data_IF_280785968521
#
_entry.id   IF_280785968521
#
_cell.length_a   1.000
_cell.length_b   1.000
_cell.length_c   1.000
_cell.angle_alpha   90.00
_cell.angle_beta   90.00
_cell.angle_gamma   90.00
#
_symmetry.space_group_name_H-M   'P 1'
#
loop_
_entity.id
_entity.type
_entity.pdbx_description
1 polymer ?
#
# COMPACT_ATOMS: atom_id res chain seq x y z
N UNK A 1 14.53 -49.92 -17.83
CA UNK A 1 15.37 -50.90 -17.31
C UNK A 1 15.98 -49.77 -16.43
N UNK A 2 16.10 -50.53 -15.12
CA UNK A 2 16.26 -49.86 -14.03
C UNK A 2 17.48 -49.27 -13.76
N UNK A 3 18.15 -48.45 -12.55
CA UNK A 3 19.04 -47.99 -12.25
C UNK A 3 18.57 -47.56 -10.78
N UNK A 4 18.88 -48.36 -9.76
CA UNK A 4 18.47 -47.57 -8.28
C UNK A 4 19.80 -47.59 -8.33
N UNK A 5 19.94 -46.32 -7.43
CA UNK A 5 21.47 -46.12 -6.56
C UNK A 5 21.40 -45.96 -5.22
N UNK A 6 21.44 -46.60 -4.33
CA UNK A 6 21.55 -46.66 -3.06
C UNK A 6 23.08 -46.20 -2.38
N UNK A 7 22.76 -45.20 -1.94
CA UNK A 7 24.18 -44.86 -0.84
C UNK A 7 23.83 -44.22 0.61
N UNK A 8 24.87 -45.44 1.07
CA UNK A 8 24.76 -45.98 2.73
C UNK A 8 25.35 -44.55 3.96
N UNK A 9 24.43 -44.77 4.83
CA UNK A 9 25.17 -43.81 5.82
C UNK A 9 26.26 -44.60 6.75
N UNK A 10 27.14 -43.56 6.95
CA UNK A 10 28.51 -43.45 7.83
C UNK A 10 28.13 -42.90 9.17
N UNK A 11 27.64 -43.85 10.11
CA UNK A 11 27.53 -42.87 11.67
C UNK A 11 29.49 -43.30 11.90
N UNK A 12 29.73 -42.36 12.79
CA UNK A 12 31.46 -42.77 13.14
C UNK A 12 31.18 -41.28 14.84
N UNK A 13 30.46 -42.71 15.93
CA UNK A 13 30.65 -42.08 17.42
C UNK A 13 31.92 -42.61 17.59
N UNK A 14 32.92 -41.08 18.44
CA UNK A 14 33.73 -41.18 19.50
C UNK A 14 33.64 -40.88 20.51
N UNK A 15 33.49 -41.43 21.39
CA UNK A 15 33.09 -41.38 23.03
C UNK A 15 34.84 -41.64 23.34
N UNK A 16 35.12 -40.35 24.11
CA UNK A 16 36.49 -40.60 24.52
C UNK A 16 36.84 -39.92 25.80
N UNK A 17 37.22 -40.25 27.08
CA UNK A 17 36.73 -39.97 28.53
C UNK A 17 37.83 -38.87 29.22
N UNK A 18 37.55 -38.26 30.00
CA UNK A 18 37.81 -38.77 31.67
C UNK A 18 39.53 -38.41 31.80
N UNK A 19 39.80 -37.02 32.68
CA UNK A 19 41.43 -37.10 33.43
C UNK A 19 41.60 -35.94 33.84
N UNK A 20 41.93 -35.23 34.62
CA UNK A 20 43.15 -34.51 35.43
C UNK A 20 42.39 -33.32 36.06
N UNK A 21 42.50 -33.24 37.61
CA UNK A 21 42.44 -32.46 38.41
C UNK A 21 43.79 -31.70 38.58
N UNK A 22 43.79 -30.25 39.16
CA UNK A 22 44.77 -29.54 38.99
C UNK A 22 44.54 -28.07 39.20
N UNK A 23 44.99 -27.87 40.33
CA UNK A 23 44.94 -26.10 41.23
C UNK A 23 45.13 -25.25 40.92
N UNK A 24 44.49 -23.93 41.12
CA UNK A 24 45.24 -22.78 42.12
C UNK A 24 45.75 -21.95 40.59
N UNK A 25 44.97 -20.33 40.49
CA UNK A 25 45.29 -19.30 40.06
C UNK A 25 44.32 -18.43 39.56
N UNK A 26 43.30 -18.19 40.61
CA UNK A 26 42.99 -16.78 39.99
C UNK A 26 43.48 -15.42 39.70
N UNK A 27 43.16 -14.95 38.46
CA UNK A 27 43.28 -13.03 38.49
C UNK A 27 41.93 -13.18 37.68
N UNK A 28 41.56 -11.60 38.68
CA UNK A 28 40.60 -10.60 37.91
C UNK A 28 39.72 -11.14 37.06
N UNK A 29 38.25 -10.92 37.29
CA UNK A 29 37.34 -10.90 36.60
C UNK A 29 37.57 -9.89 35.46
N UNK A 30 37.11 -10.04 34.37
CA UNK A 30 36.79 -8.86 33.08
C UNK A 30 35.35 -9.27 33.09
N UNK A 31 34.26 -8.38 33.82
CA UNK A 31 32.88 -7.94 33.51
C UNK A 31 32.64 -8.05 32.16
N UNK A 32 32.66 -9.00 31.00
CA UNK A 32 31.67 -9.06 30.25
C UNK A 32 30.46 -9.03 29.85
N UNK A 33 29.65 -7.68 30.24
CA UNK A 33 28.85 -6.70 29.53
C UNK A 33 28.11 -7.81 28.61
N UNK A 34 27.63 -8.39 28.82
CA UNK A 34 26.32 -9.31 27.96
C UNK A 34 25.73 -8.05 28.08
N UNK A 35 25.94 -7.60 26.35
CA UNK A 35 25.18 -6.93 25.96
C UNK A 35 23.93 -7.73 25.02
N UNK A 36 23.00 -7.47 25.87
CA UNK A 36 21.48 -7.97 25.86
C UNK A 36 21.03 -7.62 24.41
N UNK A 37 21.53 -8.30 22.96
CA UNK A 37 20.86 -7.87 22.16
C UNK A 37 19.16 -7.69 22.34
N UNK A 38 19.01 -6.54 21.82
CA UNK A 38 17.39 -6.12 21.99
C UNK A 38 16.91 -6.51 20.57
N UNK A 39 16.05 -7.58 21.43
CA UNK A 39 15.48 -8.56 20.46
C UNK A 39 14.26 -7.10 19.25
N UNK A 40 14.37 -7.14 18.08
CA UNK A 40 13.73 -6.40 17.55
C UNK A 40 12.41 -6.65 17.58
N UNK A 41 11.83 -5.32 17.62
CA UNK A 41 10.11 -5.92 17.63
C UNK A 41 9.50 -5.56 16.38
N UNK A 42 8.76 -6.23 15.80
CA UNK A 42 8.57 -6.19 14.33
C UNK A 42 6.68 -5.55 14.37
N UNK A 43 6.85 -4.27 13.78
CA UNK A 43 5.14 -4.04 13.38
C UNK A 43 4.75 -4.52 12.17
N UNK A 44 3.79 -5.17 11.95
CA UNK A 44 3.11 -5.94 10.64
C UNK A 44 1.98 -4.84 10.29
N UNK A 45 2.65 -4.31 9.09
CA UNK A 45 0.93 -3.48 8.19
C UNK A 45 1.19 -4.74 6.98
N UNK A 46 -0.21 -3.95 5.92
CA UNK A 46 -0.89 -5.11 5.32
C UNK A 46 -2.03 -3.99 4.91
N UNK A 47 -1.96 -4.10 3.19
CA UNK A 47 -3.00 -3.67 2.25
C UNK A 47 -2.73 -2.93 0.97
N UNK A 48 -3.69 -1.49 1.54
CA UNK A 48 -3.44 -1.32 -0.07
C UNK A 48 -2.26 -0.28 -0.62
N UNK A 49 -1.96 -1.05 -1.89
CA UNK A 49 -1.01 -0.91 -2.77
C UNK A 49 -0.80 0.67 -3.16
N UNK A 50 -1.81 1.39 -3.07
CA UNK A 50 -2.00 2.89 -2.98
C UNK A 50 -1.27 3.54 -1.70
N UNK A 51 -1.14 3.31 -0.99
CA UNK A 51 -0.47 3.82 0.29
C UNK A 51 1.08 3.40 0.19
N UNK A 52 1.44 2.63 -0.52
CA UNK A 52 2.97 2.26 -0.51
C UNK A 52 3.69 3.24 -0.43
N UNK A 53 3.75 4.90 -0.95
CA UNK A 53 4.52 5.63 -0.66
C UNK A 53 4.28 6.49 0.75
N UNK A 54 3.04 6.90 1.02
CA UNK A 54 2.85 6.80 2.77
C UNK A 54 3.62 6.36 3.01
N UNK A 55 3.27 4.83 3.45
CA UNK A 55 3.92 3.82 4.65
C UNK A 55 5.18 4.00 4.27
N UNK A 56 5.67 3.99 3.61
CA UNK A 56 7.23 3.78 2.93
C UNK A 56 7.57 5.04 3.71
N UNK A 57 7.71 6.13 3.77
CA UNK A 57 8.17 7.53 4.47
C UNK A 57 7.98 7.37 5.75
N UNK A 58 6.72 7.28 6.09
CA UNK A 58 6.26 7.12 7.75
C UNK A 58 7.35 5.54 8.45
N UNK A 59 7.20 4.61 7.79
CA UNK A 59 8.22 3.46 8.13
C UNK A 59 9.26 3.75 8.14
N UNK A 60 10.69 4.61 7.03
CA UNK A 60 11.62 5.09 7.08
C UNK A 60 11.82 5.74 8.12
N UNK A 61 10.94 6.81 7.97
CA UNK A 61 11.45 8.04 9.31
C UNK A 61 11.56 7.58 11.18
N UNK A 62 10.46 6.75 11.14
CA UNK A 62 9.93 5.77 12.14
C UNK A 62 11.37 4.91 12.85
N UNK A 63 11.67 4.00 11.78
CA UNK A 63 12.43 2.89 11.83
C UNK A 63 14.28 3.99 12.09
N UNK A 64 14.35 4.92 11.61
CA UNK A 64 15.35 6.06 11.48
C UNK A 64 15.97 5.95 13.31
N UNK A 65 14.35 6.26 13.82
CA UNK A 65 14.12 7.06 15.20
C UNK A 65 14.26 5.95 16.47
N UNK A 66 13.67 4.68 15.92
CA UNK A 66 13.31 3.83 16.65
C UNK A 66 14.13 2.19 16.18
N UNK A 67 15.48 3.02 16.28
CA UNK A 67 16.57 1.12 15.72
C UNK A 67 16.34 -0.14 16.07
N UNK A 68 15.38 -0.56 17.19
CA UNK A 68 15.08 -1.83 17.88
C UNK A 68 13.79 -1.78 17.36
N UNK A 69 12.95 -1.31 16.62
CA UNK A 69 11.40 -1.40 15.66
C UNK A 69 11.91 -1.66 14.08
N UNK A 70 11.19 -3.06 13.77
CA UNK A 70 10.98 -2.99 12.42
C UNK A 70 9.43 -2.94 11.97
N UNK A 71 9.10 -1.98 10.92
CA UNK A 71 8.19 -1.90 10.72
C UNK A 71 8.12 -2.88 9.11
N UNK A 72 7.27 -3.37 8.79
CA UNK A 72 6.76 -4.22 7.35
C UNK A 72 5.82 -4.10 6.83
N UNK A 73 6.14 -3.73 5.74
CA UNK A 73 4.51 -3.84 4.51
C UNK A 73 4.38 -4.53 3.58
N UNK A 74 3.14 -4.77 3.62
CA UNK A 74 2.57 -6.19 2.58
C UNK A 74 1.42 -5.59 1.50
N UNK A 75 2.10 -5.52 -0.02
CA UNK A 75 0.57 -4.31 -0.48
C UNK A 75 -0.19 -5.77 -0.88
N UNK A 76 -1.21 -6.25 -0.37
CA UNK A 76 -1.93 -6.73 -0.53
C UNK A 76 -4.06 -6.61 -1.80
N UNK A 77 -3.75 -5.08 -0.96
CA UNK A 77 -5.14 -4.40 -1.65
C UNK A 77 -5.81 -4.54 -0.31
N UNK A 78 -6.68 -3.16 0.04
CA UNK A 78 -7.62 -2.63 0.83
C UNK A 78 -8.50 -3.70 1.73
N UNK A 79 -8.83 -4.14 0.79
CA UNK A 79 -9.95 -5.58 1.18
C UNK A 79 -9.45 -6.96 1.85
N UNK A 80 -8.22 -7.19 1.57
CA UNK A 80 -7.09 -8.05 2.09
C UNK A 80 -6.69 -7.68 3.22
N UNK A 81 -6.01 -6.29 3.42
CA UNK A 81 -5.69 -5.41 4.91
C UNK A 81 -6.58 -5.46 5.69
N UNK A 82 -8.07 -5.13 5.52
CA UNK A 82 -8.81 -4.89 6.37
C UNK A 82 -8.97 -6.25 7.13
N UNK A 83 -8.87 -7.61 5.81
CA UNK A 83 -9.20 -8.85 6.98
C UNK A 83 -8.31 -9.28 7.25
N UNK A 84 -7.04 -8.93 7.22
CA UNK A 84 -5.31 -9.19 8.04
C UNK A 84 -5.78 -8.52 9.26
N UNK A 85 -6.12 -7.38 9.53
CA UNK A 85 -6.28 -7.36 10.88
C UNK A 85 -7.13 -7.35 11.32
N UNK A 86 -8.53 -7.43 10.69
CA UNK A 86 -9.60 -8.28 11.65
C UNK A 86 -9.52 -9.79 12.02
N UNK A 87 -8.55 -10.47 11.36
CA UNK A 87 -7.92 -11.82 11.55
C UNK A 87 -6.93 -12.07 12.59
N UNK A 88 -6.26 -10.42 12.36
CA UNK A 88 -5.07 -10.60 13.55
C UNK A 88 -3.39 -11.01 13.21
N UNK A 89 -3.51 -10.58 11.45
CA UNK A 89 -2.23 -11.36 10.42
C UNK A 89 -1.87 -10.36 10.77
N UNK A 90 -1.97 -9.08 11.06
CA UNK A 90 -1.12 -7.75 11.03
C UNK A 90 -1.81 -7.13 12.06
N UNK A 91 -0.91 -6.08 12.22
CA UNK A 91 -1.20 -5.54 13.37
C UNK A 91 -2.02 -3.86 13.07
N UNK A 92 -1.07 -3.69 11.97
CA UNK A 92 -2.21 -2.67 11.06
C UNK A 92 -2.47 -2.77 9.71
N UNK A 93 -4.13 -2.69 9.73
CA UNK A 93 -4.28 -2.87 8.07
C UNK A 93 -4.20 -1.42 7.39
N UNK A 94 -4.30 -1.34 6.19
CA UNK A 94 -3.90 -0.19 5.01
C UNK A 94 -5.14 -0.57 4.41
N UNK A 95 -6.39 0.69 4.07
CA UNK A 95 -6.82 0.94 3.47
C UNK A 95 -7.03 2.12 2.55
N UNK A 96 -7.58 2.11 1.33
CA UNK A 96 -7.29 3.58 0.72
C UNK A 96 -9.27 3.39 0.33
N UNK A 97 -10.08 3.51 1.27
CA UNK A 97 -11.38 3.68 1.18
C UNK A 97 -11.58 3.35 2.85
N UNK A 98 -12.83 4.31 3.45
CA UNK A 98 -13.74 3.79 4.69
C UNK A 98 -13.76 2.53 4.67
N UNK A 99 -14.06 2.08 5.89
CA UNK A 99 -14.63 0.73 6.26
C UNK A 99 -15.98 0.97 6.18
N UNK A 100 -16.21 -0.21 5.50
CA UNK A 100 -17.89 -0.48 5.39
C UNK A 100 -18.53 -0.71 6.40
N UNK A 101 -19.74 -0.54 6.96
CA UNK A 101 -20.85 -0.71 7.62
C UNK A 101 -20.88 -2.08 8.63
N UNK A 102 -20.70 -3.26 7.59
CA UNK A 102 -20.41 -4.45 7.84
C UNK A 102 -18.78 -4.84 8.97
N UNK A 103 -17.90 -4.03 8.52
CA UNK A 103 -16.71 -4.18 9.10
C UNK A 103 -15.98 -3.21 10.14
N UNK A 104 -17.28 -2.28 10.31
CA UNK A 104 -16.99 -1.62 11.80
C UNK A 104 -17.64 -2.23 12.80
N UNK A 105 -17.98 -3.23 13.05
CA UNK A 105 -18.35 -4.15 14.37
C UNK A 105 -17.28 -4.53 15.13
N UNK A 106 -16.06 -5.26 14.58
CA UNK A 106 -14.72 -5.19 15.11
C UNK A 106 -13.76 -4.83 15.10
N UNK A 107 -13.85 -3.49 13.76
CA UNK A 107 -12.94 -2.69 13.41
C UNK A 107 -12.73 -1.08 13.58
N UNK A 108 -11.71 -0.42 14.16
CA UNK A 108 -11.48 1.09 13.82
C UNK A 108 -10.46 1.41 12.70
N UNK A 109 -11.38 2.28 11.69
CA UNK A 109 -10.50 3.05 10.95
C UNK A 109 -10.34 4.32 11.24
N UNK A 110 -9.35 4.56 10.98
CA UNK A 110 -8.81 6.07 11.61
C UNK A 110 -7.76 6.20 10.22
N UNK A 111 -8.67 7.99 9.81
CA UNK A 111 -7.88 8.76 8.42
C UNK A 111 -6.92 9.34 8.57
N UNK A 112 -5.59 8.94 7.78
CA UNK A 112 -4.39 9.70 8.26
C UNK A 112 -4.13 10.67 6.98
N UNK A 113 -4.85 10.38 5.97
CA UNK A 113 -4.37 11.52 4.95
C UNK A 113 -5.95 11.27 4.26
N UNK A 114 -5.44 12.42 2.90
CA UNK A 114 -6.47 12.00 1.55
C UNK A 114 -5.72 12.36 0.44
N UNK A 115 -6.22 11.02 -0.55
CA UNK A 115 -5.22 11.00 -1.52
C UNK A 115 -6.62 11.11 -2.63
N UNK A 116 -6.10 11.68 -3.97
CA UNK A 116 -6.50 11.70 -5.17
C UNK A 116 -6.55 10.55 -6.29
N UNK A 117 -7.50 10.53 -6.47
CA UNK A 117 -7.75 9.14 -7.85
C UNK A 117 -7.40 9.79 -8.91
N UNK A 118 -5.89 10.12 -9.41
CA UNK A 118 -5.90 10.41 -10.44
C UNK A 118 -6.12 9.87 -11.85
N UNK A 119 -6.75 10.05 -13.14
CA UNK A 119 -7.32 9.71 -14.29
C UNK A 119 -5.98 9.77 -15.17
N UNK A 120 -5.32 8.51 -15.41
CA UNK A 120 -3.81 7.98 -15.66
C UNK A 120 -3.92 7.92 -17.32
N UNK A 121 -3.63 8.33 -18.26
CA UNK A 121 -3.05 8.32 -19.84
C UNK A 121 -1.63 7.89 -20.21
N UNK A 122 -1.59 7.67 -21.07
CA UNK A 122 0.05 7.08 -21.62
C UNK A 122 0.70 8.98 -22.76
N UNK A 123 1.85 9.24 -21.68
CA UNK A 123 1.99 10.56 -21.98
C UNK A 123 1.77 11.34 -23.77
N UNK A 124 1.83 10.05 -24.78
CA UNK A 124 1.29 10.15 -25.95
C UNK A 124 0.05 10.42 -26.34
N UNK A 125 -0.49 10.37 -25.43
CA UNK A 125 -2.42 10.01 -25.19
C UNK A 125 -2.53 12.09 -25.47
N UNK A 126 -3.24 12.50 -26.04
CA UNK A 126 -3.53 13.80 -26.86
C UNK A 126 -4.68 14.19 -25.64
N UNK A 127 -5.55 13.44 -24.94
CA UNK A 127 -6.59 13.92 -24.31
C UNK A 127 -6.10 15.07 -22.85
N UNK A 128 -6.43 16.18 -22.42
CA UNK A 128 -6.33 16.51 -20.94
C UNK A 128 -6.86 16.60 -20.16
N UNK A 129 -8.37 16.70 -20.18
CA UNK A 129 -9.32 16.96 -19.72
C UNK A 129 -10.06 15.95 -19.67
N UNK A 130 -10.93 15.23 -18.99
CA UNK A 130 -12.35 14.43 -18.77
C UNK A 130 -13.61 14.65 -17.87
N UNK A 131 -14.52 14.99 -18.18
CA UNK A 131 -15.58 15.27 -17.25
C UNK A 131 -15.45 13.40 -16.40
N UNK A 132 -16.59 13.84 -15.39
CA UNK A 132 -17.10 12.57 -14.50
C UNK A 132 -17.73 11.67 -15.26
N UNK A 133 -18.74 12.21 -15.99
CA UNK A 133 -19.77 11.09 -16.81
C UNK A 133 -19.16 11.14 -18.20
N UNK A 134 -18.22 11.38 -18.48
CA UNK A 134 -17.19 11.16 -19.60
C UNK A 134 -16.10 9.96 -19.21
N UNK A 135 -15.65 9.86 -18.03
CA UNK A 135 -15.38 8.46 -17.72
C UNK A 135 -16.10 7.67 -17.08
N UNK A 136 -16.88 8.06 -16.61
CA UNK A 136 -17.98 6.86 -16.22
C UNK A 136 -18.51 5.94 -17.44
N UNK A 137 -18.64 7.07 -18.58
CA UNK A 137 -19.47 6.13 -19.80
C UNK A 137 -18.08 5.54 -20.86
N UNK A 138 -16.90 5.93 -20.34
CA UNK A 138 -15.69 5.57 -20.74
C UNK A 138 -15.51 3.78 -19.88
N UNK A 139 -15.65 3.66 -19.03
CA UNK A 139 -15.71 2.50 -18.15
C UNK A 139 -16.94 2.15 -18.20
N UNK A 140 -18.13 2.46 -18.52
CA UNK A 140 -19.01 1.34 -18.78
C UNK A 140 -19.08 0.91 -20.02
N UNK A 141 -18.32 1.01 -20.97
CA UNK A 141 -18.00 0.68 -22.08
C UNK A 141 -19.21 1.35 -23.19
N UNK A 142 -20.01 2.46 -23.02
CA UNK A 142 -20.76 3.81 -23.72
C UNK A 142 -20.05 4.19 -24.88
N UNK A 143 -18.93 4.97 -24.07
CA UNK A 143 -17.66 5.98 -25.40
C UNK A 143 -16.34 4.29 -25.23
N UNK A 144 -16.05 4.25 -26.79
CA UNK A 144 -15.31 2.89 -26.80
C UNK A 144 -13.97 3.68 -27.83
N UNK A 145 -14.27 4.86 -28.18
CA UNK A 145 -13.00 5.55 -29.02
C UNK A 145 -12.78 6.68 -28.30
N UNK A 146 -11.66 7.33 -28.20
CA UNK A 146 -10.74 8.47 -28.26
C UNK A 146 -11.66 9.57 -28.81
N UNK A 147 -12.07 9.61 -29.96
CA UNK A 147 -12.19 10.70 -30.72
C UNK A 147 -13.50 10.91 -30.37
N UNK A 148 -14.11 10.79 -29.68
CA UNK A 148 -15.53 10.91 -28.88
C UNK A 148 -15.49 11.56 -27.75
N UNK A 149 -14.49 12.01 -27.10
CA UNK A 149 -14.36 12.69 -26.38
C UNK A 149 -12.55 13.60 -26.72
N UNK A 150 -12.61 13.88 -28.22
CA UNK A 150 -11.50 14.88 -28.31
C UNK A 150 -10.11 14.38 -28.63
N UNK A 151 -10.01 13.06 -28.29
CA UNK A 151 -8.54 12.44 -28.29
C UNK A 151 -8.31 12.17 -30.15
N UNK A 152 -7.24 11.06 -30.40
CA UNK A 152 -7.07 10.76 -31.40
C UNK A 152 -8.06 9.52 -31.92
N UNK A 153 -8.43 9.05 -33.04
CA UNK A 153 -9.14 7.70 -33.66
C UNK A 153 -8.58 6.56 -33.19
N UNK A 154 -8.58 5.91 -32.11
CA UNK A 154 -8.51 4.82 -31.92
C UNK A 154 -8.92 4.94 -30.80
N UNK A 155 -9.49 3.04 -30.30
CA UNK A 155 -10.22 2.08 -29.43
C UNK A 155 -9.47 2.45 -27.83
N UNK A 156 -10.29 2.96 -27.24
CA UNK A 156 -9.84 2.79 -25.73
C UNK A 156 -9.98 1.54 -24.85
N UNK A 157 -7.87 1.62 -24.14
CA UNK A 157 -8.31 0.72 -23.50
C UNK A 157 -8.49 0.52 -22.43
N UNK A 158 -9.52 0.19 -21.77
CA UNK A 158 -10.19 0.46 -19.90
C UNK A 158 -9.00 -0.56 -19.15
N UNK A 159 -7.75 0.24 -18.31
CA UNK A 159 -7.31 -0.51 -17.27
C UNK A 159 -7.65 -0.03 -15.93
N UNK A 160 -7.74 -1.43 -15.16
CA UNK A 160 -8.87 -1.43 -13.48
C UNK A 160 -7.89 -1.86 -12.99
N UNK A 161 -8.16 -1.93 -11.32
CA UNK A 161 -7.84 -3.32 -10.42
C UNK A 161 -8.74 -3.45 -9.99
N UNK A 162 -8.15 -5.06 -9.50
CA UNK A 162 -9.21 -6.11 -8.91
C UNK A 162 -10.04 -5.67 -7.90
N UNK A 163 -11.02 -6.96 -7.75
CA UNK A 163 -12.31 -6.21 -6.82
C UNK A 163 -11.96 -5.98 -4.98
N UNK A 164 -10.75 -6.62 -4.65
CA UNK A 164 -9.81 -6.18 -3.49
C UNK A 164 -9.54 -4.87 -3.59
N UNK A 165 -9.56 -3.77 -4.04
CA UNK A 165 -8.64 -2.34 -4.48
C UNK A 165 -9.85 -1.34 -3.57
N UNK A 166 -9.57 -1.19 -2.83
CA UNK A 166 -9.89 0.16 -2.33
C UNK A 166 -9.92 1.22 -3.26
N UNK A 167 -9.23 1.37 -4.42
CA UNK A 167 -9.13 2.67 -5.26
C UNK A 167 -10.34 2.59 -6.47
N UNK A 168 -10.36 0.94 -6.51
CA UNK A 168 -11.48 0.50 -7.60
C UNK A 168 -12.88 1.35 -6.54
N UNK A 169 -13.15 1.05 -5.34
CA UNK A 169 -14.09 1.41 -5.07
C UNK A 169 -14.23 2.67 -4.76
N UNK A 170 -13.41 3.34 -4.49
CA UNK A 170 -13.37 5.59 -4.71
C UNK A 170 -13.93 5.41 -6.09
N UNK A 171 -13.09 4.78 -6.86
CA UNK A 171 -13.42 5.05 -8.44
C UNK A 171 -14.48 5.00 -8.53
N UNK A 172 -14.70 3.84 -8.76
CA UNK A 172 -16.04 3.31 -9.11
C UNK A 172 -17.60 3.98 -8.58
N UNK A 173 -17.20 4.47 -6.88
CA UNK A 173 -18.49 5.61 -6.49
C UNK A 173 -18.56 6.69 -6.87
N UNK A 174 -17.27 7.37 -6.97
CA UNK A 174 -17.38 8.45 -7.64
C UNK A 174 -17.85 8.81 -8.83
N UNK A 175 -17.76 8.06 -10.08
CA UNK A 175 -18.08 7.88 -11.39
C UNK A 175 -18.91 6.99 -11.41
N UNK A 176 -20.07 6.37 -10.65
CA UNK A 176 -21.52 5.96 -10.27
C UNK A 176 -21.42 4.64 -11.21
N UNK A 177 -20.08 4.14 -11.63
CA UNK A 177 -19.75 3.04 -12.22
C UNK A 177 -19.83 1.79 -11.52
N UNK A 178 -20.25 1.74 -10.44
CA UNK A 178 -19.69 0.41 -9.37
C UNK A 178 -20.43 -0.63 -10.24
N UNK A 179 -19.97 -2.10 -10.41
CA UNK A 179 -20.57 -3.42 -10.95
C UNK A 179 -20.87 -2.71 -11.93
N UNK A 180 -20.57 -1.93 -12.79
CA UNK A 180 -20.75 -1.59 -14.55
C UNK A 180 -19.20 -1.17 -15.16
N UNK A 181 -18.16 -1.55 -14.78
CA UNK A 181 -16.84 -1.17 -15.27
C UNK A 181 -16.95 -2.31 -16.36
N UNK A 182 -15.97 -1.82 -17.52
CA UNK A 182 -15.69 -3.09 -18.33
C UNK A 182 -14.34 -3.01 -18.67
N UNK A 183 -13.45 -3.55 -17.88
CA UNK A 183 -12.22 -3.50 -17.96
C UNK A 183 -11.77 -4.13 -19.03
N UNK A 184 -11.04 -3.35 -19.43
CA UNK A 184 -9.67 -4.77 -20.50
C UNK A 184 -8.56 -5.62 -20.09
N UNK A 185 -8.39 -5.03 -18.84
CA UNK A 185 -7.47 -5.89 -17.45
C UNK A 185 -7.62 -5.07 -16.57
N UNK A 186 -7.38 -6.63 -15.62
CA UNK A 186 -7.72 -5.93 -13.81
C UNK A 186 -6.74 -6.24 -13.15
N UNK A 187 -6.20 -5.45 -12.86
CA UNK A 187 -4.78 -5.37 -12.37
C UNK A 187 -4.54 -5.84 -10.85
N UNK A 188 -3.33 -6.17 -10.06
CA UNK A 188 -3.31 -6.20 -8.68
C UNK A 188 -2.32 -5.37 -7.95
N UNK A 189 -2.06 -4.36 -8.18
CA UNK A 189 -1.23 -3.31 -7.84
C UNK A 189 -1.53 -1.87 -8.65
N UNK A 190 -1.36 -0.76 -7.63
CA UNK A 190 -1.53 0.80 -8.33
C UNK A 190 -0.25 0.58 -9.23
N UNK A 191 0.94 -0.13 -8.75
CA UNK A 191 1.95 -0.28 -9.67
C UNK A 191 1.94 -0.50 -11.04
N UNK A 192 1.11 -1.45 -11.14
CA UNK A 192 1.01 -2.34 -12.48
C UNK A 192 0.06 -1.65 -13.10
N UNK A 193 -0.93 -1.28 -12.63
CA UNK A 193 -1.68 0.43 -13.16
C UNK A 193 -0.95 0.40 -14.10
N UNK A 194 -0.36 1.87 -13.89
CA UNK A 194 0.69 2.47 -14.22
C UNK A 194 1.63 2.07 -15.11
N UNK A 195 2.13 1.13 -15.14
CA UNK A 195 2.75 0.45 -15.58
C UNK A 195 2.15 -0.09 -17.53
N UNK A 196 1.31 -0.76 -17.02
CA UNK A 196 0.65 -1.08 -17.97
C UNK A 196 0.04 0.66 -18.56
N UNK A 197 -0.74 1.31 -18.29
CA UNK A 197 -0.73 2.79 -19.07
C UNK A 197 0.14 3.47 -19.69
N UNK A 198 0.99 3.32 -19.20
CA UNK A 198 2.38 3.94 -19.78
C UNK A 198 3.08 3.13 -20.75
N UNK A 199 2.80 1.72 -21.29
CA UNK A 199 3.26 1.14 -21.92
C UNK A 199 2.25 1.34 -23.51
N UNK A 200 1.21 1.69 -22.90
CA UNK A 200 -0.22 1.27 -23.91
C UNK A 200 -0.69 3.31 -24.20
N UNK A 201 -0.26 3.91 -25.75
CA UNK A 201 -0.98 4.88 -25.99
C UNK A 201 -2.46 4.78 -25.92
N UNK A 202 -3.16 3.90 -26.31
CA UNK A 202 -4.24 3.51 -26.17
C UNK A 202 -4.92 3.53 -24.79
N UNK A 203 -3.97 3.43 -23.69
CA UNK A 203 -5.07 3.11 -22.43
C UNK A 203 -5.05 4.33 -21.35
N UNK A 204 -6.23 4.22 -20.90
CA UNK A 204 -6.79 4.97 -20.16
C UNK A 204 -6.74 4.23 -18.40
N UNK A 205 -6.45 4.85 -17.20
CA UNK A 205 -6.20 3.96 -16.03
C UNK A 205 -6.38 4.87 -14.65
N UNK A 206 -6.69 4.25 -13.76
CA UNK A 206 -6.55 5.43 -12.66
C UNK A 206 -5.79 4.98 -11.46
N UNK A 207 -4.89 5.83 -10.22
CA UNK A 207 -3.68 5.37 -9.78
C UNK A 207 -4.19 6.59 -8.87
N UNK A 208 -3.62 5.80 -7.12
CA UNK A 208 -3.15 6.92 -6.37
C UNK A 208 -2.54 8.15 -7.18
N UNK A 209 -2.61 9.70 -6.80
CA UNK A 209 -2.24 10.89 -7.04
C UNK A 209 -0.23 10.61 -6.48
N UNK A 210 -0.27 10.34 -5.32
CA UNK A 210 0.73 10.12 -4.52
C UNK A 210 2.00 9.23 -5.31
N UNK A 211 1.19 7.85 -6.29
CA UNK A 211 2.02 6.64 -6.33
C UNK A 211 2.27 7.24 -7.96
N UNK A 212 1.63 7.49 -8.67
CA UNK A 212 1.31 7.51 -10.28
C UNK A 212 2.89 7.74 -10.89
N UNK A 213 3.62 9.06 -10.41
CA UNK A 213 4.68 9.02 -10.83
C UNK A 213 4.46 9.65 -12.30
N UNK A 214 5.66 9.65 -12.80
CA UNK A 214 5.87 10.67 -13.81
C UNK A 214 5.99 9.83 -15.16
N UNK A 215 5.40 8.85 -15.18
CA UNK A 215 5.95 7.81 -16.62
C UNK A 215 4.48 7.77 -17.44
N UNK A 216 3.62 8.35 -16.47
CA UNK A 216 2.05 8.22 -17.23
C UNK A 216 1.58 10.10 -17.07
N UNK A 217 0.77 10.39 -17.96
CA UNK A 217 0.48 11.63 -17.59
C UNK A 217 -0.88 11.61 -17.30
N UNK A 218 -1.23 12.51 -15.90
CA UNK A 218 -2.26 12.39 -15.41
C UNK A 218 -3.68 13.83 -15.63
N UNK A 219 -4.45 13.68 -16.54
CA UNK A 219 -5.50 14.18 -16.82
C UNK A 219 -6.04 14.99 -15.82
N UNK A 220 -6.83 16.64 -16.13
CA UNK A 220 -7.72 17.27 -15.52
C UNK A 220 -9.03 16.52 -15.37
N UNK A 221 -9.81 16.38 -14.33
CA UNK A 221 -11.44 15.73 -14.57
C UNK A 221 -11.91 17.50 -14.00
N UNK A 222 -12.80 17.62 -15.01
CA UNK A 222 -14.06 18.86 -14.80
C UNK A 222 -13.50 20.31 -14.98
N UNK A 223 -11.85 19.86 -15.49
CA UNK A 223 -10.96 21.64 -15.56
C UNK A 223 -10.16 21.62 -14.58
N UNK A 224 -10.41 20.53 -13.08
CA UNK A 224 -9.10 20.45 -12.50
C UNK A 224 -8.01 19.67 -12.20
N UNK A 225 -7.15 20.14 -12.55
CA UNK A 225 -5.47 19.01 -11.84
C UNK A 225 -5.65 18.56 -11.07
N UNK A 226 -5.51 17.55 -10.43
CA UNK A 226 -5.15 16.44 -9.18
C UNK A 226 -3.87 16.49 -8.66
N UNK A 227 -3.28 17.91 -8.00
CA UNK A 227 -2.99 18.11 -7.02
C UNK A 227 -2.93 18.24 -5.74
N UNK A 228 -1.73 18.59 -4.76
CA UNK A 228 -2.13 18.34 -3.12
C UNK A 228 -3.18 19.63 -2.54
N UNK A 229 -3.09 20.47 -3.39
CA UNK A 229 -3.57 21.49 -3.06
C UNK A 229 -5.40 21.30 -3.60
N UNK A 230 -5.64 21.25 -4.88
CA UNK A 230 -6.82 21.15 -5.25
C UNK A 230 -7.60 19.85 -4.58
N UNK A 231 -6.90 19.06 -4.21
CA UNK A 231 -7.24 17.53 -3.23
C UNK A 231 -7.46 18.70 -1.80
N UNK A 232 -6.92 19.13 -0.79
CA UNK A 232 -7.02 19.73 0.07
C UNK A 232 -8.30 20.21 0.38
N UNK A 233 -8.19 21.36 -0.97
CA UNK A 233 -9.58 22.39 -0.94
C UNK A 233 -10.51 21.44 -1.50
N UNK A 234 -10.31 20.23 -1.69
CA UNK A 234 -11.84 19.64 -2.08
C UNK A 234 -12.63 20.13 -3.64
N UNK A 235 -11.42 20.57 -4.61
CA UNK A 235 -11.75 21.40 -5.82
C UNK A 235 -11.69 20.16 -6.33
N UNK A 236 -11.01 19.34 -6.69
CA UNK A 236 -10.64 17.74 -7.37
C UNK A 236 -11.26 16.78 -6.71
N UNK A 237 -12.51 16.32 -7.13
CA UNK A 237 -13.77 15.71 -7.12
C UNK A 237 -12.97 14.22 -6.70
N UNK A 238 -12.41 13.45 -7.23
CA UNK A 238 -12.13 12.24 -7.78
C UNK A 238 -11.12 11.65 -6.53
N UNK A 239 -11.64 11.94 -5.10
CA UNK A 239 -10.17 11.30 -4.00
C UNK A 239 -11.01 10.51 -2.75
N UNK A 240 -10.69 10.29 -2.56
CA UNK A 240 -10.43 9.07 -0.89
C UNK A 240 -9.76 9.40 0.20
N UNK A 241 -9.83 8.88 1.26
CA UNK A 241 -9.48 8.94 2.53
C UNK A 241 -8.27 7.35 2.58
N UNK A 242 -7.39 7.57 3.17
CA UNK A 242 -6.36 6.86 3.69
C UNK A 242 -6.21 6.45 5.39
N UNK A 243 -6.35 4.94 5.33
CA UNK A 243 -7.30 4.32 6.61
C UNK A 243 -5.74 3.85 7.37
N UNK A 244 -5.58 3.80 8.75
CA UNK A 244 -5.03 2.76 9.25
C UNK A 244 -6.21 1.89 10.09
N UNK A 245 -6.45 0.75 9.94
CA UNK A 245 -7.32 -0.26 10.19
C UNK A 245 -6.62 -0.85 11.65
N UNK A 246 -7.53 -0.79 13.14
CA UNK A 246 -6.73 -1.33 13.85
C UNK A 246 -8.31 -2.35 14.55
N UNK A 247 -8.24 -3.15 15.36
CA UNK A 247 -9.10 -4.47 15.68
C UNK A 247 -9.38 -3.57 16.84
N UNK A 248 -10.73 -3.42 17.20
CA UNK A 248 -11.15 -2.63 18.23
C UNK A 248 -11.13 -3.10 19.91
N UNK A 249 -11.23 -4.54 20.08
CA UNK A 249 -11.23 -4.64 21.80
C UNK A 249 -9.98 -5.72 21.50
N UNK A 250 -8.88 -5.15 20.89
CA UNK A 250 -7.64 -5.83 20.89
C UNK A 250 -6.53 -5.30 20.92
N UNK A 251 -5.87 -4.88 22.11
CA UNK A 251 -4.44 -3.16 22.17
C UNK A 251 -3.26 -4.37 21.35
N UNK A 252 -3.35 -3.08 20.56
CA UNK A 252 -2.02 -3.56 19.78
C UNK A 252 -0.82 -3.22 21.03
N UNK A 253 0.35 -4.05 20.29
CA UNK A 253 1.32 -4.22 20.65
C UNK A 253 2.68 -3.07 21.03
N UNK A 254 3.27 -2.77 21.90
CA UNK A 254 3.54 -1.86 22.33
C UNK A 254 4.78 -0.72 21.07
N UNK A 255 4.94 -1.18 20.60
CA UNK A 255 5.82 -1.17 18.92
C UNK A 255 4.86 -0.54 18.36
N UNK A 256 3.73 -1.42 17.84
CA UNK A 256 2.53 -1.34 16.65
C UNK A 256 1.54 0.12 17.29
N UNK A 257 1.53 0.28 19.08
CA UNK A 257 0.94 1.19 19.25
C UNK A 257 1.22 2.80 18.67
N UNK A 258 3.14 2.90 19.24
CA UNK A 258 4.47 3.71 19.31
C UNK A 258 4.20 4.29 17.75
N UNK A 259 4.07 3.47 16.86
CA UNK A 259 4.08 3.67 15.43
C UNK A 259 2.39 4.02 15.15
N UNK A 260 1.42 3.83 15.63
CA UNK A 260 0.29 4.19 14.75
C UNK A 260 0.21 5.77 15.17
N UNK A 261 0.43 5.57 16.83
CA UNK A 261 0.37 6.81 17.59
C UNK A 261 1.49 8.18 16.79
N UNK A 262 2.27 7.69 16.12
CA UNK A 262 3.37 8.76 15.15
C UNK A 262 3.30 8.89 14.01
N UNK A 263 2.73 7.95 13.36
CA UNK A 263 1.61 7.98 11.94
C UNK A 263 0.28 8.84 12.21
N UNK A 264 -0.55 8.98 12.85
CA UNK A 264 -1.78 9.49 13.25
C UNK A 264 -1.51 11.14 14.16
N UNK A 265 0.04 11.19 14.54
CA UNK A 265 0.54 12.53 14.93
C UNK A 265 0.60 13.63 13.95
N UNK A 266 0.65 15.17 14.40
CA UNK A 266 1.24 16.01 13.30
C UNK A 266 2.48 16.34 12.85
N UNK A 267 3.16 15.21 13.53
CA UNK A 267 4.63 14.67 13.02
C UNK A 267 4.88 14.07 11.78
N UNK A 268 4.17 13.34 11.60
CA UNK A 268 3.57 12.66 9.76
C UNK A 268 3.48 13.24 8.64
N UNK A 269 2.52 14.59 9.10
CA UNK A 269 1.90 15.44 7.91
C UNK A 269 2.66 15.88 6.95
N UNK A 270 4.14 16.16 7.34
CA UNK A 270 5.22 16.29 6.69
C UNK A 270 5.72 15.40 5.78
N UNK A 271 5.75 14.15 6.00
CA UNK A 271 6.10 12.71 5.57
C UNK A 271 4.47 12.55 4.64
N UNK A 272 3.60 12.66 5.02
CA UNK A 272 2.34 12.47 3.99
C UNK A 272 2.38 13.67 3.22
N UNK A 273 2.68 14.63 3.33
CA UNK A 273 3.04 15.56 2.25
C UNK A 273 4.31 15.10 1.18
N UNK A 274 5.22 14.71 1.65
CA UNK A 274 6.22 14.73 1.21
C UNK A 274 6.31 13.27 -0.22
N UNK A 275 4.99 12.46 0.31
CA UNK A 275 4.33 10.96 -0.31
C UNK A 275 3.25 11.72 -1.12
N UNK A 276 3.48 12.90 -1.13
CA UNK A 276 2.21 13.70 -2.66
C UNK A 276 0.71 13.36 -2.01
N UNK A 277 0.53 12.86 -0.97
CA UNK A 277 -0.98 12.76 -0.22
C UNK A 277 -1.07 14.18 0.63
N UNK A 278 -2.89 14.47 1.37
CA UNK A 278 -3.01 15.61 2.10
C UNK A 278 -2.89 14.90 3.77
N UNK A 279 -2.02 15.21 4.30
CA UNK A 279 -2.88 14.82 5.91
C UNK A 279 -4.21 15.70 6.70
N UNK A 280 -4.67 14.53 7.08
CA UNK A 280 -5.97 15.20 7.48
C UNK A 280 -5.48 16.38 8.63
N UNK A 281 -6.68 17.21 8.98
CA UNK A 281 -6.70 18.83 9.67
C UNK A 281 -7.38 17.70 11.01
N UNK A 282 -6.39 17.82 12.36
CA UNK A 282 -6.12 17.51 13.44
C UNK A 282 -6.79 18.90 14.30
#
# INVERSE_FOLDING_TARGET
>A
MKKIITIAAVLTIMAGALGGCGTNGSPAGEDVKSEKAKSSQTVATDGSTSMEKVIGFLSEAYMEEHGDIKVTYNPTGSSSGIQAAAEGRCDIGLASRDLKEEETADLQGTVVAIDGIGIIVNPDNPTEDLTIEQIGKIYSGEITNWKEVGGSDAPIVCIGREAASGTRDGFEEVTGTKDKCKYSQELTSTGDVVQTVSGNPNAIGYASVASAGDTVKMISVEGVRPTTDTIQDGEYKVQRNFVLVTKEDTALSRAAQEFFDFATSEQADSLIKKAGAVPVKR
#
